data_IF_829568300029
#
_entry.id   IF_829568300029
#
_cell.length_a   1.000
_cell.length_b   1.000
_cell.length_c   1.000
_cell.angle_alpha   90.00
_cell.angle_beta   90.00
_cell.angle_gamma   90.00
#
_symmetry.space_group_name_H-M   'P 1'
#
loop_
_entity.id
_entity.type
_entity.pdbx_description
1 polymer ?
#
# COMPACT_ATOMS: atom_id res chain seq x y z
N UNK A 1 3.06 -16.29 1.27
CA UNK A 1 3.25 -14.32 1.29
C UNK A 1 3.36 -14.04 3.24
N UNK A 2 2.19 -14.94 4.10
CA UNK A 2 2.73 -14.60 5.26
C UNK A 2 3.59 -14.03 5.95
N UNK A 3 4.79 -14.76 5.71
CA UNK A 3 5.93 -14.08 6.37
C UNK A 3 6.79 -12.98 6.13
N UNK A 4 6.10 -11.69 4.88
CA UNK A 4 6.59 -11.13 4.62
C UNK A 4 6.32 -9.79 5.57
N UNK A 5 4.97 -9.70 6.35
CA UNK A 5 4.78 -8.81 7.54
C UNK A 5 5.00 -8.94 8.84
N UNK A 6 5.73 -10.23 9.19
CA UNK A 6 6.47 -10.34 10.43
C UNK A 6 7.32 -8.96 11.22
N UNK A 7 8.43 -9.02 9.73
CA UNK A 7 9.28 -7.88 10.22
C UNK A 7 8.80 -6.68 10.40
N UNK A 8 7.71 -6.38 10.09
CA UNK A 8 7.10 -4.66 9.97
C UNK A 8 6.27 -4.82 11.21
N UNK A 9 5.67 -6.14 11.34
CA UNK A 9 4.64 -6.26 12.74
C UNK A 9 5.66 -6.14 14.23
N UNK A 10 7.08 -6.60 13.98
CA UNK A 10 7.86 -6.74 15.04
C UNK A 10 8.11 -5.37 15.68
N UNK A 11 8.91 -4.45 14.46
CA UNK A 11 8.92 -3.14 14.63
C UNK A 11 7.95 -1.79 15.05
N UNK A 12 6.90 -2.33 14.64
CA UNK A 12 5.84 -1.57 15.55
C UNK A 12 4.92 -2.16 16.64
N UNK A 13 5.33 -3.37 17.27
CA UNK A 13 4.81 -4.00 18.30
C UNK A 13 5.39 -3.03 19.61
N UNK A 14 6.68 -2.54 19.52
CA UNK A 14 7.26 -1.46 20.92
C UNK A 14 6.00 -0.57 20.95
N UNK A 15 6.15 0.49 20.02
CA UNK A 15 5.32 1.56 19.59
C UNK A 15 3.89 1.27 20.62
N UNK A 16 3.07 0.13 19.82
CA UNK A 16 1.92 -0.30 20.19
C UNK A 16 1.53 -0.77 22.11
N UNK A 17 2.65 -1.11 22.08
CA UNK A 17 3.15 -1.35 23.59
C UNK A 17 2.69 -0.35 24.62
N UNK A 18 3.84 0.63 23.96
CA UNK A 18 3.93 1.94 25.17
C UNK A 18 3.01 2.65 24.72
N UNK A 19 1.84 2.95 23.71
CA UNK A 19 0.67 3.25 23.51
C UNK A 19 -0.10 2.54 24.77
N UNK A 20 -0.70 1.33 24.61
CA UNK A 20 -1.62 0.62 25.17
C UNK A 20 -1.18 1.07 26.78
N UNK A 21 0.22 0.96 27.44
CA UNK A 21 0.57 1.08 28.93
C UNK A 21 -0.10 2.14 29.11
N UNK A 22 0.65 3.59 28.21
CA UNK A 22 0.41 4.79 28.58
C UNK A 22 -1.28 5.27 28.87
N UNK A 23 -2.49 5.01 28.00
CA UNK A 23 -3.92 4.97 27.95
C UNK A 23 -4.68 4.13 28.38
N UNK A 24 -4.48 2.77 28.76
CA UNK A 24 -5.31 2.10 29.01
C UNK A 24 -5.57 2.36 30.84
N UNK A 25 -4.70 2.57 31.54
CA UNK A 25 -4.99 3.33 33.12
C UNK A 25 -5.25 4.95 32.94
N UNK A 26 -5.44 5.36 32.20
CA UNK A 26 -5.44 6.76 31.64
C UNK A 26 -7.77 6.73 31.56
N UNK A 27 -7.87 5.57 31.04
CA UNK A 27 -9.42 5.02 30.32
C UNK A 27 -9.95 4.68 31.81
N UNK A 28 -9.08 3.28 32.18
CA UNK A 28 -9.93 3.14 33.40
C UNK A 28 -10.26 3.57 34.23
N UNK A 29 -8.84 4.73 35.35
CA UNK A 29 -9.51 5.19 36.12
C UNK A 29 -10.31 6.03 35.93
N UNK A 30 -10.60 6.66 34.83
CA UNK A 30 -11.85 7.84 34.89
C UNK A 30 -13.30 6.80 34.96
N UNK A 31 -13.57 5.81 34.32
CA UNK A 31 -14.86 4.67 34.34
C UNK A 31 -14.95 4.50 36.09
N UNK A 32 -14.24 4.51 37.25
CA UNK A 32 -14.52 4.69 38.23
C UNK A 32 -15.04 5.82 38.94
N UNK A 33 -14.35 7.14 38.59
CA UNK A 33 -14.84 8.53 38.27
C UNK A 33 -16.29 8.85 37.99
N UNK A 34 -16.55 7.80 36.85
CA UNK A 34 -18.05 8.34 36.30
C UNK A 34 -18.64 7.72 37.18
N UNK A 35 -18.65 6.50 38.26
CA UNK A 35 -19.74 6.28 39.18
C UNK A 35 -20.19 7.07 39.80
N UNK A 36 -19.93 8.32 39.59
CA UNK A 36 -20.46 9.75 40.90
C UNK A 36 -20.88 10.81 39.98
N UNK A 37 -20.94 10.97 38.63
CA UNK A 37 -21.82 11.63 38.01
C UNK A 37 -22.00 10.97 36.59
N UNK A 38 -23.48 11.10 36.38
CA UNK A 38 -23.82 10.07 35.59
C UNK A 38 -24.19 10.77 34.63
N UNK A 39 -23.64 12.04 34.22
CA UNK A 39 -23.41 12.92 32.72
C UNK A 39 -22.02 12.52 31.99
N UNK A 40 -20.80 11.97 33.04
CA UNK A 40 -19.75 11.55 32.62
C UNK A 40 -19.70 10.34 31.99
N UNK A 41 -20.80 8.97 32.60
CA UNK A 41 -20.97 7.86 32.18
C UNK A 41 -21.05 8.16 30.70
N UNK A 42 -22.34 9.07 30.22
CA UNK A 42 -22.80 9.10 28.91
C UNK A 42 -21.54 9.39 28.18
N UNK A 43 -21.18 10.67 28.68
CA UNK A 43 -19.48 10.96 27.72
C UNK A 43 -18.76 10.11 27.59
N UNK A 44 -18.01 8.87 28.37
CA UNK A 44 -16.98 8.06 28.14
C UNK A 44 -17.95 6.93 26.89
N UNK A 45 -19.34 6.74 27.57
CA UNK A 45 -19.67 5.85 26.74
C UNK A 45 -20.52 6.20 25.09
N UNK A 46 -20.39 7.66 25.19
CA UNK A 46 -20.13 7.84 23.23
C UNK A 46 -18.85 7.96 23.21
N UNK A 47 -17.96 8.86 23.75
CA UNK A 47 -16.14 8.43 23.29
C UNK A 47 -16.02 7.08 23.02
N UNK A 48 -16.21 5.93 23.47
CA UNK A 48 -15.95 4.48 23.11
C UNK A 48 -16.58 4.43 22.31
N UNK A 49 -17.59 4.55 21.83
CA UNK A 49 -18.42 4.11 21.08
C UNK A 49 -18.07 4.76 19.48
N UNK A 50 -17.70 6.42 19.44
CA UNK A 50 -16.84 6.72 18.86
C UNK A 50 -15.40 6.43 18.51
N UNK A 51 -14.66 5.97 19.35
CA UNK A 51 -13.16 5.07 19.33
C UNK A 51 -13.23 4.21 18.88
N UNK A 52 -13.92 3.08 19.04
CA UNK A 52 -14.74 1.63 18.20
C UNK A 52 -14.55 2.43 16.78
N UNK A 53 -16.03 3.06 16.29
CA UNK A 53 -16.62 3.54 15.27
C UNK A 53 -15.11 3.67 14.53
N UNK A 54 -14.48 4.91 14.86
CA UNK A 54 -12.54 5.20 14.08
C UNK A 54 -11.89 4.15 14.43
N UNK A 55 -11.50 3.46 15.24
CA UNK A 55 -10.94 2.11 14.87
C UNK A 55 -11.30 0.48 13.79
N UNK A 56 -12.76 0.30 13.84
CA UNK A 56 -13.33 0.05 12.64
C UNK A 56 -12.98 0.74 10.93
N UNK A 57 -13.15 2.13 11.10
CA UNK A 57 -13.15 2.67 10.11
C UNK A 57 -11.99 2.85 9.19
N UNK A 58 -10.68 3.29 10.91
CA UNK A 58 -9.55 2.83 10.21
C UNK A 58 -8.98 1.53 9.42
N UNK A 59 -9.76 0.44 10.07
CA UNK A 59 -9.62 -1.29 9.95
C UNK A 59 -9.52 -1.17 8.03
N UNK A 60 -10.81 -0.42 8.07
CA UNK A 60 -11.75 -0.49 6.49
C UNK A 60 -10.67 0.28 5.35
N UNK A 61 -10.52 1.45 6.00
CA UNK A 61 -9.48 1.94 4.91
C UNK A 61 -8.01 1.68 4.54
N UNK A 62 -7.52 0.64 5.94
CA UNK A 62 -6.26 0.14 5.45
C UNK A 62 -6.38 -1.04 4.55
N UNK A 63 -7.37 -1.94 4.62
CA UNK A 63 -7.96 -2.95 3.25
C UNK A 63 -7.94 -2.38 2.49
N UNK A 64 -8.70 -1.38 2.22
CA UNK A 64 -9.20 -1.07 1.13
C UNK A 64 -7.69 0.07 0.24
N UNK A 65 -6.60 0.36 1.08
CA UNK A 65 -5.83 0.87 0.83
C UNK A 65 -4.81 -0.40 0.42
N UNK A 66 -5.02 -1.21 0.85
CA UNK A 66 -3.70 -2.55 0.53
C UNK A 66 -4.10 -3.25 -0.69
N UNK A 67 -5.60 -3.33 -0.80
CA UNK A 67 -6.53 -3.62 -2.41
C UNK A 67 -6.35 -2.88 -3.78
N UNK A 68 -6.00 -1.54 -3.04
CA UNK A 68 -5.36 -0.17 -3.82
C UNK A 68 -4.46 -0.66 -4.11
N UNK A 69 -2.79 -0.57 -3.26
CA UNK A 69 -1.96 -1.10 -3.85
C UNK A 69 -1.68 -2.74 -4.66
N UNK A 70 -2.09 -3.06 -4.33
CA UNK A 70 -2.11 -4.88 -5.31
C UNK A 70 -2.63 -4.77 -5.83
N UNK A 71 -3.79 -3.58 -6.40
CA UNK A 71 -4.27 -3.43 -8.21
C UNK A 71 -2.91 -2.64 -8.86
N UNK A 72 -2.57 -1.44 -8.20
CA UNK A 72 -1.94 -0.82 -9.01
C UNK A 72 -0.72 -1.68 -9.02
N UNK A 73 0.26 -2.48 -8.23
CA UNK A 73 1.29 -3.46 -8.38
C UNK A 73 1.22 -4.05 -9.93
N UNK A 74 -0.09 -4.95 -9.81
CA UNK A 74 -0.57 -5.53 -10.81
C UNK A 74 -0.92 -5.04 -12.59
N UNK A 75 -1.21 -4.03 -12.01
CA UNK A 75 -1.50 -3.07 -13.15
C UNK A 75 0.10 -2.18 -13.70
N UNK A 76 0.69 -2.16 -12.94
CA UNK A 76 1.75 -1.33 -13.31
C UNK A 76 3.15 -2.82 -14.17
N UNK A 77 3.11 -3.53 -13.34
CA UNK A 77 3.66 -5.37 -13.79
C UNK A 77 3.06 -5.44 -15.24
N UNK A 78 1.84 -5.38 -15.88
CA UNK A 78 1.17 -5.68 -17.05
C UNK A 78 1.63 -4.26 -17.82
N UNK A 79 1.97 -3.03 -17.78
CA UNK A 79 2.11 -2.01 -17.98
C UNK A 79 3.60 -1.80 -18.70
N UNK A 80 4.13 -2.59 -17.80
CA UNK A 80 5.85 -2.80 -17.84
C UNK A 80 6.08 -3.58 -18.75
N UNK A 81 5.52 -4.82 -19.20
CA UNK A 81 5.65 -5.68 -19.81
C UNK A 81 4.88 -5.21 -21.20
N UNK A 82 3.94 -4.62 -21.76
CA UNK A 82 3.12 -4.06 -23.01
C UNK A 82 4.63 -3.28 -23.36
N UNK A 83 5.40 -2.20 -22.58
CA UNK A 83 6.12 -1.46 -23.14
C UNK A 83 7.53 -2.19 -23.58
N UNK A 84 8.08 -3.08 -22.24
CA UNK A 84 8.87 -3.93 -22.94
C UNK A 84 8.82 -4.64 -24.49
N UNK A 85 7.47 -5.25 -24.56
CA UNK A 85 7.40 -5.82 -25.93
C UNK A 85 7.29 -4.68 -26.90
N UNK A 86 6.89 -3.65 -27.00
CA UNK A 86 7.00 -2.28 -27.76
C UNK A 86 8.37 -2.04 -28.18
N UNK A 87 9.53 -2.12 -27.21
CA UNK A 87 10.56 -1.56 -27.46
C UNK A 87 11.35 -2.61 -28.13
N UNK A 88 11.06 -3.84 -27.94
CA UNK A 88 11.42 -5.16 -28.30
C UNK A 88 11.04 -4.92 -30.06
N UNK A 89 9.76 -4.69 -30.48
CA UNK A 89 9.37 -4.67 -31.42
C UNK A 89 10.33 -3.79 -32.32
N UNK A 90 10.15 -2.63 -31.78
CA UNK A 90 11.26 -1.30 -32.18
C UNK A 90 12.47 -1.60 -32.67
N UNK A 91 13.14 -2.11 -31.67
CA UNK A 91 14.55 -2.58 -32.46
C UNK A 91 14.39 -3.46 -33.35
N UNK A 92 13.86 -4.40 -33.48
CA UNK A 92 13.77 -5.59 -34.62
C UNK A 92 13.21 -4.67 -35.95
N UNK A 93 12.43 -3.78 -35.94
CA UNK A 93 12.31 -3.10 -37.28
C UNK A 93 13.15 -2.23 -37.23
N UNK A 94 13.92 -1.35 -36.25
CA UNK A 94 14.91 -0.54 -36.76
C UNK A 94 16.63 -1.51 -37.21
N UNK A 95 16.69 -2.55 -37.16
CA UNK A 95 17.47 -3.31 -36.70
C UNK A 95 17.05 -4.14 -38.74
N UNK A 96 15.69 -4.57 -39.04
CA UNK A 96 15.36 -4.70 -40.21
C UNK A 96 15.75 -3.73 -41.38
N UNK A 97 15.22 -2.11 -41.25
CA UNK A 97 15.36 -1.39 -41.61
C UNK A 97 17.29 -1.13 -42.23
N UNK A 98 17.96 -0.81 -41.01
CA UNK A 98 19.15 -0.94 -41.39
C UNK A 98 20.30 -2.13 -42.34
N UNK A 99 19.89 -2.73 -41.96
CA UNK A 99 20.18 -4.38 -42.95
C UNK A 99 19.68 -3.74 -44.28
N UNK A 100 18.21 -3.28 -44.57
CA UNK A 100 18.10 -2.99 -45.82
C UNK A 100 18.76 -2.00 -46.58
N UNK A 101 18.87 -1.03 -45.92
CA UNK A 101 19.72 0.28 -46.47
C UNK A 101 21.49 -0.42 -46.40
N UNK A 102 22.48 -0.93 -45.93
CA UNK A 102 23.43 -1.80 -46.13
C UNK A 102 23.55 -2.62 -47.08
N UNK A 103 22.10 -3.20 -47.70
CA UNK A 103 22.08 -3.88 -48.94
C UNK A 103 22.01 -2.77 -50.04
N UNK A 104 20.84 -1.92 -49.60
CA UNK A 104 21.13 -1.02 -51.05
C UNK A 104 22.36 -0.16 -51.33
N UNK A 105 23.07 0.03 -50.35
CA UNK A 105 24.63 0.80 -50.66
C UNK A 105 25.47 -0.30 -51.41
N UNK A 106 25.18 -1.56 -50.92
CA UNK A 106 26.35 -2.34 -51.57
C UNK A 106 26.34 -2.81 -52.63
N UNK A 107 24.66 -3.19 -53.60
CA UNK A 107 24.11 -3.09 -54.36
C UNK A 107 24.93 -1.83 -55.24
N UNK A 108 24.35 -0.12 -55.01
CA UNK A 108 25.06 1.27 -55.29
C UNK A 108 26.47 0.80 -55.63
N UNK A 109 27.49 0.20 -55.12
CA UNK A 109 28.66 0.57 -55.18
C UNK A 109 29.12 -0.82 -55.79
N UNK A 110 28.28 -1.82 -56.19
CA UNK A 110 29.03 -2.40 -57.21
C UNK A 110 28.27 -2.96 -58.68
N UNK A 111 27.55 -1.84 -58.88
CA UNK A 111 27.03 -1.69 -60.16
C UNK A 111 28.61 -0.74 -60.55
#
# INVERSE_FOLDING_TARGET
>A
MAVQFLPIIKAIAPYIAQIAAATIPAFSSKAEAAKTDPALANLIEELQTAATQNAHSIHVLAEKMQQTIQGIETAAVEAKKQVITYKVLLYISLGMSFTALLICIYLLGSM
#
